data_IF_810494688577
#
_entry.id   IF_810494688577
#
_cell.length_a   1.000
_cell.length_b   1.000
_cell.length_c   1.000
_cell.angle_alpha   90.00
_cell.angle_beta   90.00
_cell.angle_gamma   90.00
#
_symmetry.space_group_name_H-M   'P 1'
#
loop_
_entity.id
_entity.type
_entity.pdbx_description
1 polymer ?
#
# COMPACT_ATOMS: atom_id res chain seq x y z
N UNK A 1 18.08 9.50 -5.35
CA UNK A 1 16.71 8.28 -5.00
C UNK A 1 17.05 7.47 -6.28
N UNK A 2 17.91 6.12 -5.89
CA UNK A 2 18.31 5.05 -6.75
C UNK A 2 17.40 3.73 -6.62
N UNK A 3 16.20 3.17 -7.42
CA UNK A 3 15.17 2.48 -7.36
C UNK A 3 16.09 0.67 -7.35
N UNK A 4 15.76 0.16 -6.63
CA UNK A 4 16.12 -1.08 -6.83
C UNK A 4 15.18 -2.21 -7.29
N UNK A 5 15.76 -2.75 -8.93
CA UNK A 5 14.77 -3.29 -8.89
C UNK A 5 14.83 -5.04 -8.61
N UNK A 6 13.77 -5.39 -8.63
CA UNK A 6 13.77 -7.08 -8.63
C UNK A 6 13.28 -7.70 -9.64
N UNK A 7 14.10 -9.14 -9.92
CA UNK A 7 14.10 -10.08 -11.43
C UNK A 7 12.47 -11.33 -10.78
N UNK A 8 12.27 -11.18 -9.29
CA UNK A 8 10.96 -11.87 -8.74
C UNK A 8 10.94 -12.05 -7.18
N UNK A 9 9.11 -12.38 -6.86
CA UNK A 9 8.92 -12.02 -5.70
C UNK A 9 9.84 -12.62 -4.23
N UNK A 10 10.56 -13.75 -5.12
CA UNK A 10 11.66 -14.65 -4.13
C UNK A 10 12.80 -13.80 -4.04
N UNK A 11 13.17 -13.14 -4.96
CA UNK A 11 14.00 -12.42 -4.66
C UNK A 11 14.43 -11.03 -3.60
N UNK A 12 12.97 -10.47 -3.52
CA UNK A 12 12.62 -9.29 -3.16
C UNK A 12 12.42 -9.76 -1.59
N UNK A 13 11.24 -10.61 -1.48
CA UNK A 13 11.46 -11.64 -0.22
C UNK A 13 13.26 -11.72 0.64
N UNK A 14 14.23 -12.48 0.03
CA UNK A 14 15.36 -12.81 0.32
C UNK A 14 15.80 -11.34 0.74
N UNK A 15 15.55 -10.11 -0.20
CA UNK A 15 16.28 -8.76 0.21
C UNK A 15 15.31 -8.78 2.01
N UNK A 16 13.96 -8.58 1.93
CA UNK A 16 13.55 -8.48 2.90
C UNK A 16 13.88 -9.43 4.75
N UNK A 17 13.83 -10.62 4.14
CA UNK A 17 14.39 -11.51 5.08
C UNK A 17 15.91 -10.86 5.72
N UNK A 18 16.60 -10.34 5.18
CA UNK A 18 17.80 -9.64 5.61
C UNK A 18 18.01 -8.04 6.16
N UNK A 19 16.89 -7.59 5.45
CA UNK A 19 17.04 -5.73 5.57
C UNK A 19 15.53 -5.32 6.47
N UNK A 20 14.65 -5.99 6.50
CA UNK A 20 13.44 -5.42 6.91
C UNK A 20 13.23 -4.89 8.49
N UNK A 21 14.38 -5.00 9.40
CA UNK A 21 14.50 -4.58 10.88
C UNK A 21 15.39 -3.62 10.65
N UNK A 22 15.97 -3.37 9.89
CA UNK A 22 17.87 -2.54 9.95
C UNK A 22 17.55 -1.22 8.79
N UNK A 23 16.45 -1.02 7.45
CA UNK A 23 16.37 -0.62 6.58
C UNK A 23 15.16 0.37 6.86
N UNK A 24 15.27 1.58 6.96
CA UNK A 24 14.02 2.65 7.36
C UNK A 24 13.00 2.73 6.00
N UNK A 25 13.87 2.34 4.74
CA UNK A 25 13.10 2.44 3.60
C UNK A 25 13.81 2.01 1.86
N UNK A 26 12.84 1.46 1.36
CA UNK A 26 13.54 1.43 -0.22
C UNK A 26 12.41 1.59 -1.00
N UNK A 27 13.05 2.38 -2.16
CA UNK A 27 12.34 2.25 -3.12
C UNK A 27 12.39 1.19 -4.46
N UNK A 28 11.52 0.44 -4.62
CA UNK A 28 11.59 -0.34 -5.66
C UNK A 28 11.07 -0.39 -6.90
N UNK A 29 11.86 -0.84 -7.41
CA UNK A 29 11.72 -0.47 -9.08
C UNK A 29 10.71 -1.19 -9.97
N UNK A 30 9.89 -0.67 -10.54
CA UNK A 30 8.88 -1.64 -11.64
C UNK A 30 8.87 -1.09 -12.78
N UNK A 31 8.90 -2.59 -13.77
CA UNK A 31 8.44 -1.97 -14.99
C UNK A 31 7.19 -2.16 -15.84
N UNK A 32 6.69 -1.30 -16.52
CA UNK A 32 5.43 -1.03 -16.82
C UNK A 32 5.56 -2.31 -17.86
N UNK A 33 3.66 -2.73 -17.73
CA UNK A 33 3.32 -3.89 -18.45
C UNK A 33 3.30 -3.60 -19.85
N UNK A 34 3.15 -2.75 -20.85
CA UNK A 34 3.84 -2.07 -21.77
C UNK A 34 4.67 -2.34 -22.31
N UNK A 35 6.00 -1.87 -20.88
CA UNK A 35 7.35 -2.48 -21.68
C UNK A 35 7.78 -3.93 -22.58
N UNK A 36 7.24 -4.56 -21.75
CA UNK A 36 7.60 -6.22 -21.87
C UNK A 36 9.32 -6.65 -21.36
N UNK A 37 9.45 -6.08 -20.50
CA UNK A 37 10.69 -6.42 -19.50
C UNK A 37 10.76 -7.48 -18.44
N UNK A 38 9.12 -7.25 -18.10
CA UNK A 38 8.62 -8.63 -17.26
C UNK A 38 9.48 -8.44 -15.78
N UNK A 39 10.08 -8.78 -14.87
CA UNK A 39 10.08 -8.74 -13.10
C UNK A 39 9.33 -8.38 -12.61
N UNK A 40 9.57 -8.57 -10.99
CA UNK A 40 8.27 -8.14 -9.82
C UNK A 40 7.34 -7.06 -10.57
N UNK A 41 6.34 -7.85 -10.11
CA UNK A 41 4.75 -6.97 -10.30
C UNK A 41 4.97 -6.10 -8.71
N UNK A 42 4.06 -5.21 -9.06
CA UNK A 42 3.66 -4.35 -7.65
C UNK A 42 2.45 -5.10 -6.76
N UNK A 43 2.10 -6.19 -6.97
CA UNK A 43 1.08 -7.15 -6.55
C UNK A 43 1.97 -7.85 -5.90
N UNK A 44 2.66 -8.23 -6.09
CA UNK A 44 3.93 -8.91 -5.34
C UNK A 44 4.72 -8.61 -4.70
N UNK A 45 4.89 -7.53 -4.72
CA UNK A 45 5.61 -6.67 -3.67
C UNK A 45 4.98 -6.47 -2.61
N UNK A 46 4.03 -5.98 -2.97
CA UNK A 46 2.61 -5.48 -2.19
C UNK A 46 2.65 -7.01 -1.23
N UNK A 47 2.61 -8.00 -1.52
CA UNK A 47 2.56 -8.84 -1.04
C UNK A 47 3.59 -9.53 0.14
N UNK A 48 4.80 -9.58 -0.81
CA UNK A 48 6.29 -9.76 0.38
C UNK A 48 5.94 -8.57 1.05
N UNK A 49 5.94 -6.83 0.72
CA UNK A 49 5.99 -6.23 1.75
C UNK A 49 5.25 -6.41 3.00
N UNK A 50 4.36 -6.74 2.71
CA UNK A 50 2.72 -7.50 3.94
C UNK A 50 3.38 -8.51 4.41
N UNK A 51 4.01 -9.27 4.17
CA UNK A 51 4.47 -10.05 5.13
C UNK A 51 5.14 -10.20 6.05
N UNK A 52 6.30 -9.02 6.16
CA UNK A 52 7.34 -8.29 6.76
C UNK A 52 7.12 -7.41 7.59
N UNK A 53 5.57 -6.75 7.43
CA UNK A 53 4.94 -5.29 8.24
C UNK A 53 5.29 -4.74 7.57
N UNK A 54 5.58 -4.27 6.17
CA UNK A 54 6.37 -2.72 5.48
C UNK A 54 4.88 -2.85 4.33
N UNK A 55 5.24 -1.57 3.95
CA UNK A 55 3.87 -0.67 2.93
C UNK A 55 4.36 -0.18 1.84
N UNK A 56 3.73 -0.06 1.32
CA UNK A 56 4.15 0.62 -0.05
C UNK A 56 3.64 1.75 -0.16
N UNK A 57 3.94 3.13 -0.66
CA UNK A 57 3.63 4.60 -0.61
C UNK A 57 3.96 5.25 -1.88
N UNK A 58 4.56 6.11 -2.00
CA UNK A 58 4.61 7.75 -2.94
C UNK A 58 4.91 6.68 -4.16
N UNK A 59 4.95 6.92 -5.39
CA UNK A 59 4.82 6.55 -6.62
C UNK A 59 5.99 7.43 -7.25
N UNK A 60 6.87 7.29 -7.78
CA UNK A 60 7.93 8.30 -8.63
C UNK A 60 7.96 7.31 -10.14
N UNK A 61 7.45 8.16 -10.94
CA UNK A 61 8.30 8.19 -12.62
C UNK A 61 9.67 8.03 -12.75
N UNK A 62 10.42 6.69 -13.32
CA UNK A 62 11.83 6.97 -13.37
C UNK A 62 11.85 7.47 -15.03
N UNK A 63 11.03 6.67 -15.71
CA UNK A 63 11.18 6.86 -17.39
C UNK A 63 9.69 6.60 -17.69
N UNK A 64 10.10 6.44 -19.58
CA UNK A 64 8.72 5.97 -20.39
C UNK A 64 8.64 4.57 -19.81
N UNK A 65 9.24 3.64 -19.36
CA UNK A 65 9.25 2.39 -19.63
C UNK A 65 8.97 1.94 -17.70
N UNK A 66 9.88 2.39 -17.13
CA UNK A 66 9.77 2.56 -15.72
C UNK A 66 9.18 3.55 -14.21
N UNK A 67 8.73 3.04 -13.17
CA UNK A 67 8.32 3.30 -11.95
C UNK A 67 8.76 2.79 -11.05
N UNK A 68 9.11 3.98 -9.96
CA UNK A 68 9.16 3.26 -8.54
C UNK A 68 7.87 3.47 -7.34
N UNK A 69 8.04 2.71 -6.50
CA UNK A 69 7.24 2.90 -5.21
C UNK A 69 8.50 2.65 -4.36
N UNK A 70 7.81 3.64 -3.16
CA UNK A 70 8.64 3.91 -2.12
C UNK A 70 7.95 2.84 -0.67
N UNK A 71 8.61 1.90 -0.18
CA UNK A 71 8.27 0.56 0.85
C UNK A 71 8.80 1.63 2.16
N UNK A 72 8.03 1.00 2.98
CA UNK A 72 8.55 1.26 4.21
C UNK A 72 7.80 0.29 6.01
N UNK A 73 8.81 0.38 6.85
CA UNK A 73 8.15 -0.87 7.39
C UNK A 73 6.93 0.29 8.33
N UNK A 74 5.81 -0.09 8.52
CA UNK A 74 4.34 0.13 9.10
C UNK A 74 4.52 0.91 10.52
N UNK A 75 4.27 1.98 10.65
CA UNK A 75 4.19 2.64 11.60
C UNK A 75 3.51 2.71 13.04
N UNK A 76 3.20 2.00 14.25
CA UNK A 76 2.44 1.65 15.49
C UNK A 76 1.35 2.49 15.02
N UNK A 77 0.29 2.17 14.92
CA UNK A 77 -1.05 3.08 14.73
C UNK A 77 -1.01 3.85 13.14
N UNK A 78 -0.34 3.19 12.20
CA UNK A 78 -0.56 3.60 10.96
C UNK A 78 -2.49 3.11 10.30
N UNK A 79 -2.54 3.45 9.29
CA UNK A 79 -4.33 3.19 9.01
C UNK A 79 -4.11 1.33 8.67
N UNK A 80 -4.73 0.65 8.17
CA UNK A 80 -5.12 -0.29 7.72
C UNK A 80 -6.14 -0.38 7.00
N UNK A 81 -5.79 -0.44 5.39
CA UNK A 81 -7.02 -0.77 4.45
C UNK A 81 -7.59 -2.56 4.69
N UNK A 82 -8.92 -1.96 4.55
CA UNK A 82 -9.70 -3.66 4.70
C UNK A 82 -9.08 -4.97 3.41
N UNK A 83 -8.54 -3.83 2.37
CA UNK A 83 -7.56 -5.28 1.29
C UNK A 83 -6.42 -5.19 1.65
N UNK A 84 -5.95 -4.51 2.28
CA UNK A 84 -4.48 -5.12 2.96
C UNK A 84 -4.74 -6.26 4.25
N UNK A 85 -6.01 -5.98 4.94
CA UNK A 85 -6.59 -7.05 5.93
C UNK A 85 -6.90 -8.54 5.17
N UNK A 86 -7.36 -8.50 3.65
CA UNK A 86 -7.91 -9.64 2.91
C UNK A 86 -6.34 -10.26 2.62
N UNK A 87 -5.20 -9.32 2.02
CA UNK A 87 -4.02 -9.92 1.89
C UNK A 87 -3.58 -10.68 2.95
N UNK A 88 -3.16 -10.27 3.87
CA UNK A 88 -2.94 -10.79 5.32
C UNK A 88 -3.57 -11.88 5.37
N UNK A 89 -4.59 -11.84 5.47
CA UNK A 89 -5.57 -13.49 5.77
C UNK A 89 -5.07 -14.43 4.96
N UNK A 90 -4.85 -13.90 3.66
CA UNK A 90 -4.79 -15.22 2.52
C UNK A 90 -3.37 -15.42 2.43
N UNK A 91 -2.13 -14.43 2.67
CA UNK A 91 -1.29 -14.85 3.18
C UNK A 91 -0.60 -15.62 4.56
N UNK A 92 -1.32 -15.30 5.38
CA UNK A 92 -0.86 -16.35 6.72
C UNK A 92 -1.87 -17.98 6.54
N UNK A 93 -3.40 -17.69 5.93
CA UNK A 93 -3.68 -19.30 5.33
C UNK A 93 -2.82 -20.27 4.47
N UNK A 94 -1.61 -19.23 3.46
CA UNK A 94 -0.71 -19.84 2.75
C UNK A 94 0.60 -20.38 3.40
N UNK A 95 1.21 -19.62 4.82
CA UNK A 95 1.77 -20.34 5.57
C UNK A 95 3.02 -18.62 5.09
N UNK A 96 2.93 -17.90 4.59
CA UNK A 96 3.92 -16.77 4.23
C UNK A 96 4.60 -15.82 5.01
N UNK A 97 3.64 -15.55 6.52
CA UNK A 97 4.00 -14.01 6.67
C UNK A 97 4.96 -14.77 7.84
N UNK A 98 6.05 -13.34 8.15
CA UNK A 98 7.00 -13.54 8.95
C UNK A 98 6.58 -13.01 10.32
N UNK A 99 7.44 -13.12 11.42
CA UNK A 99 6.74 -12.93 12.56
C UNK A 99 6.56 -10.88 12.55
N UNK A 100 7.67 -10.42 12.20
CA UNK A 100 7.27 -9.04 11.88
C UNK A 100 6.22 -8.70 11.24
N UNK A 101 5.69 -9.35 10.13
CA UNK A 101 4.22 -8.93 9.30
C UNK A 101 2.76 -9.59 10.50
N UNK A 102 3.39 -10.50 10.99
CA UNK A 102 1.95 -10.47 12.10
C UNK A 102 2.24 -9.74 13.37
N UNK A 103 3.51 -9.33 13.70
CA UNK A 103 3.30 -8.51 14.97
C UNK A 103 2.67 -7.30 14.48
N UNK A 104 3.48 -6.82 13.13
CA UNK A 104 2.53 -5.41 12.58
C UNK A 104 0.74 -5.74 12.38
N UNK A 105 0.69 -6.83 12.10
CA UNK A 105 -0.56 -6.77 12.07
C UNK A 105 -1.37 -7.16 13.01
N UNK A 106 -1.44 -7.44 14.26
CA UNK A 106 -1.71 -7.43 15.66
C UNK A 106 -1.57 -6.00 16.05
N UNK A 107 -0.33 -5.61 16.07
CA UNK A 107 -0.35 -3.71 16.90
C UNK A 107 -1.44 -2.71 15.84
N UNK A 108 -2.11 -3.36 14.89
CA UNK A 108 -3.04 -2.58 14.18
C UNK A 108 -4.58 -2.26 15.35
N UNK A 109 -4.76 -0.41 15.19
CA UNK A 109 -6.02 -0.26 15.45
C UNK A 109 -7.25 -0.82 15.13
N UNK A 110 -8.39 -0.80 16.16
CA UNK A 110 -9.48 -1.20 15.02
C UNK A 110 -10.02 0.26 14.25
N UNK A 111 -10.20 1.06 15.05
CA UNK A 111 -10.24 2.53 14.85
C UNK A 111 -9.66 3.36 13.90
N UNK A 112 -8.52 2.41 13.26
CA UNK A 112 -7.51 2.99 12.13
C UNK A 112 -7.46 2.22 11.04
N UNK A 113 -8.65 0.98 10.88
CA UNK A 113 -8.76 -0.13 10.17
C UNK A 113 -10.36 0.05 9.39
N UNK A 114 -10.32 0.14 7.95
CA UNK A 114 -11.33 -0.01 7.44
C UNK A 114 -11.93 1.80 6.49
N UNK A 115 -10.89 2.78 7.39
CA UNK A 115 -11.34 3.84 7.04
C UNK A 115 -10.50 4.94 5.92
N UNK A 116 -10.38 4.66 4.88
CA UNK A 116 -9.90 5.18 3.86
C UNK A 116 -11.38 5.70 3.22
N UNK A 117 -10.81 6.69 3.00
CA UNK A 117 -11.81 7.24 1.97
C UNK A 117 -12.88 6.27 0.51
N UNK A 118 -11.68 5.74 0.17
CA UNK A 118 -12.06 4.82 -0.89
C UNK A 118 -12.85 3.74 -0.37
N UNK A 119 -12.76 3.36 0.93
CA UNK A 119 -13.79 2.30 1.51
C UNK A 119 -14.68 2.70 2.00
N UNK A 120 -15.20 3.99 2.27
CA UNK A 120 -16.67 4.82 2.78
C UNK A 120 -16.95 5.86 1.64
N UNK A 121 -16.54 5.80 0.54
CA UNK A 121 -17.14 6.91 -0.15
C UNK A 121 -18.78 6.65 -0.48
N UNK A 122 -19.32 5.59 -0.02
CA UNK A 122 -20.79 5.31 -0.43
C UNK A 122 -21.64 5.73 0.94
N UNK A 123 -21.31 5.53 2.22
CA UNK A 123 -21.44 5.74 3.61
C UNK A 123 -21.28 7.05 4.01
N UNK A 124 -19.95 7.61 3.26
CA UNK A 124 -20.31 9.11 4.41
C UNK A 124 -20.75 9.88 3.21
N UNK A 125 -21.17 10.85 4.51
CA UNK A 125 -22.44 11.70 4.24
C UNK A 125 -22.21 13.64 4.53
N UNK A 126 -22.30 14.36 4.20
CA UNK A 126 -22.02 15.64 4.75
C UNK A 126 -22.93 15.70 5.63
N UNK A 127 -22.52 16.60 6.67
CA UNK A 127 -23.51 17.09 7.68
C UNK A 127 -24.44 18.10 6.83
N UNK A 128 -25.47 18.29 7.27
CA UNK A 128 -26.62 19.20 6.79
C UNK A 128 -26.49 20.25 6.73
N UNK A 129 -25.23 21.13 7.31
CA UNK A 129 -24.92 22.52 7.55
C UNK A 129 -24.29 22.75 6.12
N UNK A 130 -23.39 21.81 6.16
CA UNK A 130 -22.22 21.79 5.18
C UNK A 130 -22.86 21.35 3.67
N UNK A 131 -23.89 20.46 3.74
CA UNK A 131 -24.54 20.24 2.08
C UNK A 131 -25.58 20.80 1.70
N UNK A 132 -26.17 21.81 2.74
CA UNK A 132 -27.19 23.39 2.48
C UNK A 132 -25.57 24.35 1.93
N UNK A 133 -24.59 24.57 2.93
CA UNK A 133 -23.90 25.44 2.15
C UNK A 133 -22.78 25.44 0.40
N UNK A 134 -23.23 23.58 0.42
CA UNK A 134 -21.95 23.41 -1.00
C UNK A 134 -23.36 23.47 -1.53
N UNK A 135 -25.03 22.84 -1.73
CA UNK A 135 -25.23 23.22 -3.03
C UNK A 135 -26.00 24.85 -2.87
N UNK A 136 -25.67 25.79 -2.16
CA UNK A 136 -25.86 26.93 -2.19
C UNK A 136 -24.58 27.42 -3.31
N UNK A 137 -23.49 26.96 -3.61
CA UNK A 137 -23.03 27.04 -4.74
C UNK A 137 -23.10 26.48 -6.06
N UNK A 138 -23.96 27.07 -6.58
CA UNK A 138 -24.44 26.12 -7.66
C UNK A 138 -23.45 25.95 -8.94
N UNK A 139 -22.53 26.38 -8.68
CA UNK A 139 -21.30 25.82 -10.07
C UNK A 139 -20.64 24.85 -9.35
N UNK A 140 -20.29 24.81 -8.24
CA UNK A 140 -19.68 23.25 -7.33
C UNK A 140 -20.60 22.56 -7.28
N UNK A 141 -22.29 22.51 -7.27
CA UNK A 141 -23.44 21.76 -6.92
C UNK A 141 -23.60 21.09 -8.48
N UNK A 142 -23.39 21.73 -9.77
CA UNK A 142 -23.34 21.19 -11.00
C UNK A 142 -22.46 20.42 -11.78
N UNK A 143 -21.03 20.48 -10.71
CA UNK A 143 -19.91 19.61 -11.47
C UNK A 143 -20.07 18.20 -10.69
N UNK A 144 -20.67 18.58 -9.60
CA UNK A 144 -20.43 17.62 -8.77
C UNK A 144 -21.39 16.06 -8.86
#
# INVERSE_FOLDING_TARGET
MQPTFFATAAAFRSWLEHNHAATAELYVGFHKVESGLGGLTKAEAIDEALCFGWIDGIIHRIDAQSYCHRFTPRRPGSNWSNVNLAHVRRLRLAGKMHPAGLAAHAARKAAKTGIYSFENRKTARLPTAMLRQFKAAKKAWAFF
#
